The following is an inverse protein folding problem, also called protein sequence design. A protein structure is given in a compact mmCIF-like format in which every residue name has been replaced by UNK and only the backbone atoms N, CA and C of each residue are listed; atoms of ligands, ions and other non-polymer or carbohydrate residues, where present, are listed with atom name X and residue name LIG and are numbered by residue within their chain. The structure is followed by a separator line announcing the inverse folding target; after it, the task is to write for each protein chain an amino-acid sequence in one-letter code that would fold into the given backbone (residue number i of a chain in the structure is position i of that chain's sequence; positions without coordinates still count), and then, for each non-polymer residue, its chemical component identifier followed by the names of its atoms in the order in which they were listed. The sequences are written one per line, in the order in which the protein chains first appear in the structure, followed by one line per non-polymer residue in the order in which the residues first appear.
data_IF_126349266200
#
_entry.id   IF_126349266200
#
_cell.length_a   1.000
_cell.length_b   1.000
_cell.length_c   1.000
_cell.angle_alpha   90.00
_cell.angle_beta   90.00
_cell.angle_gamma   90.00
#
_symmetry.space_group_name_H-M   'P 1'
#
loop_
_entity.id
_entity.type
_entity.pdbx_description
1 polymer ?
#
# COMPACT_ATOMS: atom_id res chain seq x y z
N UNK A 1 29.98 44.67 -11.64
CA UNK A 1 31.15 43.35 -10.69
C UNK A 1 29.72 43.02 -9.40
N UNK A 2 29.08 43.79 -9.01
CA UNK A 2 28.34 42.94 -7.94
C UNK A 2 27.35 41.60 -7.79
N UNK A 3 26.83 41.88 -9.05
CA UNK A 3 25.54 40.54 -9.76
C UNK A 3 26.54 39.34 -9.65
N UNK A 4 27.97 39.47 -10.40
CA UNK A 4 28.53 38.31 -11.12
C UNK A 4 29.38 37.42 -9.96
N UNK A 5 29.81 38.87 -8.80
CA UNK A 5 30.12 38.34 -7.34
C UNK A 5 28.97 37.40 -6.93
N UNK A 6 28.01 37.72 -6.80
CA UNK A 6 26.90 37.09 -6.23
C UNK A 6 26.60 35.84 -6.74
N UNK A 7 26.24 35.47 -8.56
CA UNK A 7 26.19 34.64 -8.68
C UNK A 7 27.56 33.43 -8.60
N UNK A 8 28.95 33.52 -8.84
CA UNK A 8 29.81 33.31 -8.51
C UNK A 8 29.90 32.36 -6.63
N UNK A 9 29.59 33.29 -5.56
CA UNK A 9 29.62 32.83 -4.53
C UNK A 9 28.13 31.97 -4.18
N UNK A 10 26.96 31.92 -5.01
CA UNK A 10 25.82 31.06 -4.77
C UNK A 10 26.53 29.49 -5.24
N UNK A 11 27.07 29.91 -6.81
CA UNK A 11 27.20 28.76 -7.27
C UNK A 11 28.58 27.73 -6.06
N UNK A 12 29.52 28.63 -5.59
CA UNK A 12 30.32 27.76 -4.46
C UNK A 12 29.74 27.39 -3.46
N UNK A 13 28.85 27.89 -3.07
CA UNK A 13 27.70 27.38 -1.91
C UNK A 13 27.12 25.88 -2.19
N UNK A 14 26.59 26.13 -3.37
CA UNK A 14 25.94 24.64 -4.06
C UNK A 14 27.08 23.98 -4.68
N UNK A 15 28.06 23.69 -4.97
CA UNK A 15 29.11 23.12 -4.71
C UNK A 15 29.45 22.32 -3.39
N UNK A 16 30.02 23.23 -2.60
CA UNK A 16 29.74 22.64 -1.53
C UNK A 16 28.71 21.77 -0.49
N UNK A 17 27.82 21.97 -0.71
CA UNK A 17 26.54 21.44 -0.70
C UNK A 17 26.18 19.99 -0.98
N UNK A 18 26.24 20.24 -2.35
CA UNK A 18 26.56 19.13 -3.26
C UNK A 18 27.52 17.53 -2.61
N UNK A 19 29.13 18.17 -2.62
CA UNK A 19 30.41 17.57 -1.91
C UNK A 19 29.51 16.66 -0.25
N UNK A 20 28.91 17.10 0.51
CA UNK A 20 28.30 16.88 1.58
C UNK A 20 27.25 16.11 1.29
N UNK A 21 26.78 16.23 0.60
CA UNK A 21 25.71 15.33 0.59
C UNK A 21 26.19 13.66 -0.16
N UNK A 22 27.19 14.04 -1.22
CA UNK A 22 28.08 12.64 -2.19
C UNK A 22 28.91 11.83 -0.92
N UNK A 23 29.48 12.98 0.20
CA UNK A 23 30.34 12.20 1.22
C UNK A 23 29.65 11.75 2.39
N UNK A 24 28.32 11.79 2.47
CA UNK A 24 26.99 11.41 3.08
C UNK A 24 26.24 10.27 2.72
N UNK A 25 25.99 9.96 1.17
CA UNK A 25 25.30 9.07 0.55
C UNK A 25 23.86 9.40 0.81
N UNK A 26 23.71 10.81 1.15
CA UNK A 26 22.49 11.37 0.78
C UNK A 26 22.18 12.69 -0.45
N UNK A 27 20.96 12.70 -1.06
CA UNK A 27 20.44 13.21 -2.05
C UNK A 27 20.04 14.42 -1.98
N UNK A 28 20.55 15.29 -2.17
CA UNK A 28 20.34 17.02 -2.11
C UNK A 28 18.91 17.57 -2.31
N UNK A 29 17.94 17.78 -1.30
CA UNK A 29 16.76 18.32 -1.89
C UNK A 29 15.91 19.04 -3.03
N UNK A 30 17.02 19.74 -3.29
CA UNK A 30 16.73 20.75 -4.31
C UNK A 30 16.81 19.96 -5.92
N UNK A 31 17.22 18.49 -5.95
CA UNK A 31 16.96 17.55 -7.02
C UNK A 31 15.89 17.27 -7.18
N UNK A 32 15.62 17.14 -5.73
CA UNK A 32 13.88 16.38 -6.08
C UNK A 32 13.23 17.74 -6.32
N UNK A 33 13.41 18.51 -6.36
CA UNK A 33 12.25 19.99 -7.27
C UNK A 33 12.77 20.45 -8.56
N UNK A 34 13.60 19.71 -9.04
CA UNK A 34 14.30 20.10 -10.15
C UNK A 34 13.10 19.71 -11.49
N UNK A 35 12.89 20.64 -12.39
CA UNK A 35 11.47 20.59 -13.37
C UNK A 35 11.62 20.25 -14.57
N UNK A 36 13.28 19.86 -14.54
CA UNK A 36 13.91 19.34 -15.80
C UNK A 36 15.30 19.19 -15.66
N UNK A 37 15.78 18.15 -16.74
CA UNK A 37 17.47 18.21 -16.79
C UNK A 37 18.38 18.97 -17.14
N UNK A 38 19.17 19.61 -16.65
CA UNK A 38 20.13 20.80 -17.03
C UNK A 38 20.71 20.44 -18.22
N UNK A 39 20.07 21.51 -19.12
CA UNK A 39 20.53 21.63 -20.49
C UNK A 39 22.47 22.21 -20.71
N UNK A 40 22.93 21.32 -20.95
CA UNK A 40 24.53 21.67 -21.62
C UNK A 40 24.66 21.85 -23.19
N UNK A 41 26.01 22.46 -22.78
CA UNK A 41 25.82 22.91 -24.52
C UNK A 41 26.75 22.21 -25.31
N UNK A 42 27.07 21.48 -24.86
CA UNK A 42 28.48 19.99 -25.25
C UNK A 42 27.06 18.97 -25.23
N UNK A 43 26.75 18.28 -26.57
CA UNK A 43 26.17 16.61 -26.20
C UNK A 43 27.17 15.97 -25.43
N UNK A 44 28.04 15.74 -25.11
CA UNK A 44 29.47 15.13 -24.26
C UNK A 44 28.83 14.98 -22.89
N UNK A 45 28.62 16.66 -22.72
CA UNK A 45 28.60 16.96 -21.51
C UNK A 45 26.82 16.72 -21.33
N UNK A 46 26.15 16.56 -21.81
CA UNK A 46 24.83 16.39 -21.71
C UNK A 46 24.65 14.81 -21.58
N UNK A 47 25.41 13.92 -22.37
CA UNK A 47 24.92 12.43 -22.16
C UNK A 47 25.52 12.33 -20.88
N UNK A 48 26.27 13.26 -19.91
CA UNK A 48 26.85 12.33 -18.40
C UNK A 48 25.96 13.09 -17.73
N UNK A 49 25.51 14.31 -17.91
CA UNK A 49 24.13 14.62 -17.11
C UNK A 49 23.01 13.44 -17.08
N UNK A 50 22.64 13.72 -18.03
CA UNK A 50 21.22 13.08 -18.46
C UNK A 50 21.80 10.97 -17.36
N UNK A 51 23.16 10.53 -17.88
CA UNK A 51 22.99 9.35 -16.83
C UNK A 51 23.44 9.82 -15.46
N UNK A 52 24.04 10.45 -15.37
CA UNK A 52 24.21 10.61 -13.95
C UNK A 52 22.67 11.16 -13.06
N UNK A 53 21.76 11.60 -14.00
CA UNK A 53 20.83 12.07 -13.09
C UNK A 53 19.64 10.93 -13.33
N UNK A 54 19.66 10.18 -14.32
CA UNK A 54 19.19 8.57 -14.31
C UNK A 54 19.24 7.71 -13.07
N UNK A 55 20.92 7.76 -12.61
CA UNK A 55 21.62 7.36 -11.81
C UNK A 55 20.88 7.15 -10.43
N UNK A 56 20.71 8.83 -9.97
CA UNK A 56 20.38 9.40 -9.16
C UNK A 56 19.11 8.79 -8.75
N UNK A 57 17.75 9.06 -9.92
CA UNK A 57 16.55 8.43 -9.65
C UNK A 57 16.46 7.25 -9.40
N UNK A 58 16.92 5.97 -9.77
CA UNK A 58 17.01 4.93 -9.83
C UNK A 58 17.47 4.90 -8.51
N UNK A 59 18.69 5.34 -7.74
CA UNK A 59 19.04 5.05 -6.06
C UNK A 59 17.45 5.93 -5.41
N UNK A 60 17.04 6.63 -5.69
CA UNK A 60 16.10 7.48 -4.98
C UNK A 60 14.81 6.26 -4.77
N UNK A 61 14.60 5.69 -6.38
CA UNK A 61 13.56 4.66 -6.44
C UNK A 61 14.19 3.79 -5.37
N UNK A 62 14.88 3.08 -4.99
CA UNK A 62 15.53 2.08 -4.79
C UNK A 62 15.02 1.78 -3.36
N UNK A 63 15.75 3.08 -2.47
CA UNK A 63 15.24 3.62 -1.16
C UNK A 63 13.98 3.67 -0.72
N UNK A 64 13.01 4.48 -1.75
CA UNK A 64 11.59 4.13 -1.49
C UNK A 64 11.44 2.88 -1.35
N UNK A 65 11.56 1.70 -2.35
CA UNK A 65 11.19 0.77 -2.68
C UNK A 65 11.86 0.06 -0.83
N UNK A 66 12.65 -0.26 -0.60
CA UNK A 66 13.41 -0.43 0.62
C UNK A 66 12.66 0.13 1.89
N UNK A 67 12.09 1.46 1.81
CA UNK A 67 11.35 1.71 2.99
C UNK A 67 9.91 1.15 3.26
N UNK A 68 9.66 0.92 1.61
CA UNK A 68 8.16 0.45 1.64
C UNK A 68 7.94 -1.01 2.04
N UNK A 69 9.03 -1.93 1.64
CA UNK A 69 9.07 -3.26 1.93
C UNK A 69 9.37 -3.11 3.75
N UNK A 70 10.26 -2.41 4.28
CA UNK A 70 10.46 -2.66 5.70
C UNK A 70 9.04 -1.53 6.56
N UNK A 71 8.15 -0.89 6.11
CA UNK A 71 7.17 -0.91 6.40
C UNK A 71 6.44 -2.04 6.58
N UNK A 72 6.02 -2.44 5.26
CA UNK A 72 5.31 -3.81 5.25
C UNK A 72 5.63 -5.02 5.53
N UNK A 73 6.50 -5.54 6.41
CA UNK A 73 6.89 -6.15 7.36
C UNK A 73 6.84 -5.94 8.90
N UNK A 74 6.99 -4.40 9.25
CA UNK A 74 6.22 -3.84 10.28
C UNK A 74 4.89 -4.28 10.38
N UNK A 75 4.09 -3.88 9.33
CA UNK A 75 2.77 -3.90 9.46
C UNK A 75 2.23 -5.41 9.59
N UNK A 76 3.00 -6.56 9.10
CA UNK A 76 2.95 -7.91 8.72
C UNK A 76 3.08 -8.58 10.07
N UNK A 77 3.99 -8.18 11.10
CA UNK A 77 4.58 -8.11 12.43
C UNK A 77 3.32 -7.84 13.47
N UNK A 78 3.12 -6.50 13.22
CA UNK A 78 1.86 -5.88 14.18
C UNK A 78 0.74 -6.75 14.02
N UNK A 79 0.72 -7.11 12.82
CA UNK A 79 -0.82 -8.13 12.64
C UNK A 79 -0.78 -9.18 13.17
N UNK A 80 0.15 -9.94 13.42
CA UNK A 80 0.66 -11.42 13.65
C UNK A 80 0.80 -11.30 15.66
N UNK A 81 1.03 -10.03 15.76
CA UNK A 81 1.47 -9.91 17.29
C UNK A 81 -0.24 -9.28 18.03
N UNK A 82 -1.33 -9.18 16.60
CA UNK A 82 -2.57 -9.14 17.07
C UNK A 82 -3.99 -9.86 17.12
N UNK A 83 -3.35 -10.94 16.16
CA UNK A 83 -4.13 -11.83 15.90
C UNK A 83 -3.72 -13.10 17.43
N UNK A 84 -2.00 -12.91 17.57
CA UNK A 84 -1.74 -13.67 18.73
C UNK A 84 -2.23 -13.34 20.26
N UNK A 85 -2.80 -11.72 20.44
CA UNK A 85 -3.30 -11.69 21.61
C UNK A 85 -5.08 -11.36 21.78
N UNK A 86 -5.44 -11.52 20.22
CA UNK A 86 -6.91 -12.25 20.29
C UNK A 86 -6.82 -13.48 20.64
N UNK A 87 -6.16 -14.50 20.11
CA UNK A 87 -6.16 -15.63 20.65
C UNK A 87 -5.90 -16.09 22.33
N UNK A 88 -5.00 -15.55 23.02
CA UNK A 88 -4.98 -15.00 24.23
C UNK A 88 -5.95 -14.42 24.82
N UNK A 89 -6.74 -13.67 24.92
CA UNK A 89 -7.80 -13.27 25.26
C UNK A 89 -9.11 -13.89 25.27
N UNK A 90 -9.31 -15.02 24.66
CA UNK A 90 -10.22 -15.80 24.31
C UNK A 90 -9.96 -16.92 24.98
N UNK A 91 -8.75 -17.48 25.18
CA UNK A 91 -8.20 -18.79 25.97
C UNK A 91 -8.30 -17.83 27.59
N UNK A 92 -7.99 -16.47 28.11
CA UNK A 92 -8.08 -16.06 29.36
C UNK A 92 -9.47 -15.88 29.54
N UNK A 93 -10.64 -15.79 28.55
CA UNK A 93 -12.13 -15.57 29.02
C UNK A 93 -12.66 -16.82 28.88
N UNK A 94 -12.12 -18.28 28.26
CA UNK A 94 -12.58 -19.60 28.37
C UNK A 94 -12.43 -20.02 29.87
N UNK A 95 -10.65 -19.49 30.26
CA UNK A 95 -10.80 -20.45 31.19
C UNK A 95 -11.37 -19.61 33.04
N UNK A 96 -12.25 -18.40 32.78
CA UNK A 96 -12.65 -17.64 33.65
C UNK A 96 -14.06 -18.00 33.70
N UNK A 97 -14.56 -18.92 32.77
CA UNK A 97 -15.82 -19.46 32.60
C UNK A 97 -16.10 -20.83 33.31
N UNK A 98 -14.86 -21.86 33.00
CA UNK A 98 -14.40 -22.39 34.45
C UNK A 98 -14.71 -22.76 36.12
N UNK A 99 -14.32 -21.60 36.40
CA UNK A 99 -13.81 -20.96 37.71
C UNK A 99 -15.17 -20.41 38.74
N UNK A 100 -16.73 -19.96 37.41
CA UNK A 100 -17.42 -19.69 38.24
C UNK A 100 -18.15 -21.11 38.95
N UNK A 101 -17.68 -20.91 40.40
CA UNK A 101 -18.23 -22.18 41.78
C UNK A 101 -19.75 -21.99 41.60
N UNK A 102 -19.77 -23.35 41.90
CA UNK A 102 -21.05 -23.85 41.51
C UNK A 102 -21.95 -23.18 43.05
N UNK A 103 -22.86 -21.81 42.66
CA UNK A 103 -23.34 -21.38 43.40
C UNK A 103 -24.49 -22.38 43.95
N UNK A 104 -24.59 -22.66 45.10
CA UNK A 104 -25.51 -23.57 45.95
C UNK A 104 -26.96 -22.97 45.75
N UNK A 105 -27.65 -22.88 44.67
CA UNK A 105 -29.44 -22.95 44.68
C UNK A 105 -30.17 -23.25 46.19
N UNK A 106 -29.95 -22.25 47.29
CA UNK A 106 -30.70 -22.17 48.28
C UNK A 106 -31.90 -21.41 47.88
N UNK A 107 -32.46 -21.68 47.44
CA UNK A 107 -34.33 -21.12 46.88
C UNK A 107 -34.63 -20.06 48.33
N UNK A 108 -34.89 -19.38 47.86
CA UNK A 108 -35.77 -18.15 48.60
C UNK A 108 -35.97 -16.91 47.28
N UNK A 109 -37.05 -17.10 46.52
CA UNK A 109 -37.98 -15.83 46.09
C UNK A 109 -37.53 -14.82 46.61
N UNK A 110 -37.29 -13.58 45.69
CA UNK A 110 -36.98 -12.02 45.60
C UNK A 110 -37.46 -12.00 44.07
N UNK A 111 -38.51 -11.87 43.35
CA UNK A 111 -38.65 -11.31 42.17
C UNK A 111 -38.57 -9.98 42.02
N UNK A 112 -37.93 -9.31 41.27
CA UNK A 112 -37.36 -7.97 41.20
C UNK A 112 -36.88 -8.01 40.05
N UNK A 113 -37.53 -7.42 39.04
CA UNK A 113 -36.79 -7.65 37.31
C UNK A 113 -36.39 -8.69 36.65
N UNK A 114 -37.41 -8.86 36.12
CA UNK A 114 -37.41 -9.58 34.45
C UNK A 114 -37.10 -8.84 33.07
N UNK A 115 -36.41 -8.90 32.73
CA UNK A 115 -36.69 -8.04 31.43
C UNK A 115 -37.55 -8.84 30.42
N UNK A 116 -37.76 -7.75 29.64
CA UNK A 116 -38.18 -8.55 27.84
C UNK A 116 -37.07 -7.64 27.45
N UNK A 117 -36.12 -8.18 26.57
CA UNK A 117 -35.42 -8.12 25.28
C UNK A 117 -36.60 -7.81 24.82
N UNK A 118 -36.44 -6.54 23.93
CA UNK A 118 -37.11 -6.14 22.50
C UNK A 118 -36.28 -5.91 21.82
N UNK A 119 -35.86 -6.02 20.87
CA UNK A 119 -35.27 -6.24 19.41
C UNK A 119 -34.76 -4.95 18.91
N UNK A 120 -33.84 -4.60 18.62
CA UNK A 120 -32.79 -3.85 18.04
C UNK A 120 -33.11 -4.35 16.44
N UNK A 121 -34.21 -3.52 15.83
CA UNK A 121 -34.87 -3.56 14.14
C UNK A 121 -33.41 -3.50 13.81
N UNK A 122 -32.84 -4.23 12.50
CA UNK A 122 -32.24 -3.83 11.91
C UNK A 122 -32.18 -2.60 11.04
N UNK A 123 -31.26 -1.92 10.32
CA UNK A 123 -31.51 -0.77 9.92
C UNK A 123 -31.84 -1.15 8.15
N UNK A 124 -33.66 -1.14 8.11
CA UNK A 124 -33.94 -1.15 6.45
C UNK A 124 -33.10 -0.30 5.99
N UNK A 125 -32.54 -1.09 4.72
CA UNK A 125 -31.76 -0.05 3.69
C UNK A 125 -32.73 0.52 2.65
N UNK A 126 -33.37 1.36 3.29
CA UNK A 126 -34.62 2.17 2.01
C UNK A 126 -33.72 2.28 0.55
N UNK A 127 -34.59 1.26 -0.04
CA UNK A 127 -33.90 1.07 -2.03
C UNK A 127 -34.59 2.79 -1.76
N UNK A 128 -33.55 3.27 -3.28
CA UNK A 128 -33.34 4.43 -3.66
C UNK A 128 -32.54 3.99 -5.49
N UNK A 129 -33.26 3.73 -5.92
CA UNK A 129 -33.16 2.89 -7.40
C UNK A 129 -33.42 4.35 -8.20
N UNK A 130 -33.00 5.36 -8.28
CA UNK A 130 -33.09 6.31 -9.11
C UNK A 130 -31.86 5.64 -9.86
N UNK A 131 -32.31 5.14 -11.30
CA UNK A 131 -30.95 5.21 -11.85
C UNK A 131 -32.51 5.99 -13.44
N UNK A 132 -31.92 7.39 -13.05
CA UNK A 132 -32.02 7.98 -14.31
C UNK A 132 -30.77 8.06 -15.82
N UNK A 133 -32.03 7.28 -16.03
CA UNK A 133 -31.57 6.95 -17.67
C UNK A 133 -31.02 8.62 -18.73
N UNK A 134 -29.72 8.97 -18.66
CA UNK A 134 -29.46 9.84 -20.04
C UNK A 134 -28.28 9.41 -20.25
N UNK A 135 -28.92 9.23 -22.17
CA UNK A 135 -27.70 8.38 -22.87
C UNK A 135 -26.73 9.20 -23.45
N UNK A 136 -25.72 8.44 -23.51
CA UNK A 136 -24.45 8.85 -24.16
C UNK A 136 -24.31 8.73 -25.41
N UNK A 137 -24.69 9.97 -26.27
CA UNK A 137 -24.78 9.94 -27.67
C UNK A 137 -23.42 9.60 -28.23
N UNK A 138 -23.16 8.21 -28.72
CA UNK A 138 -21.93 7.53 -29.23
C UNK A 138 -21.41 8.47 -30.63
N UNK A 139 -20.92 9.84 -30.40
CA UNK A 139 -20.45 10.41 -31.88
C UNK A 139 -19.47 9.13 -32.11
N UNK A 140 -19.80 8.70 -33.37
CA UNK A 140 -18.80 7.64 -34.31
C UNK A 140 -17.57 8.57 -35.05
N UNK A 141 -16.81 9.11 -34.61
CA UNK A 141 -15.65 9.51 -35.32
C UNK A 141 -14.97 8.00 -35.62
N UNK A 142 -15.09 8.00 -37.10
CA UNK A 142 -14.43 7.26 -37.59
C UNK A 142 -12.96 7.42 -38.66
N UNK A 143 -12.10 7.72 -37.28
CA UNK A 143 -11.00 8.14 -37.35
C UNK A 143 -10.37 6.73 -37.57
N UNK A 144 -9.70 6.27 -39.14
CA UNK A 144 -9.28 5.11 -39.46
C UNK A 144 -7.66 5.43 -39.24
N UNK A 145 -7.51 4.99 -38.49
CA UNK A 145 -5.58 4.52 -38.12
C UNK A 145 -5.11 3.13 -37.66
N UNK A 146 -4.67 2.45 -38.78
CA UNK A 146 -3.86 1.47 -38.71
C UNK A 146 -2.52 1.65 -38.20
N UNK A 147 -2.19 1.31 -36.91
CA UNK A 147 -1.07 2.02 -36.45
C UNK A 147 -1.31 0.48 -35.39
N UNK A 148 -0.65 -1.33 -35.72
CA UNK A 148 -0.28 -2.23 -35.19
C UNK A 148 0.99 -2.09 -34.34
N UNK A 149 1.20 -0.90 -33.53
CA UNK A 149 2.24 -0.93 -32.27
C UNK A 149 1.29 -1.14 -31.09
N UNK A 150 0.98 -2.89 -30.87
CA UNK A 150 0.77 -3.46 -29.53
C UNK A 150 2.27 -3.19 -28.85
N UNK A 151 2.41 -1.79 -28.16
CA UNK A 151 2.75 -1.21 -26.99
C UNK A 151 2.05 -2.27 -25.78
N UNK A 152 2.87 -3.65 -25.71
CA UNK A 152 2.92 -4.60 -24.55
C UNK A 152 2.99 -3.19 -23.60
N UNK A 153 2.44 -3.09 -22.78
CA UNK A 153 2.34 -2.50 -21.71
C UNK A 153 2.69 -3.50 -20.54
N UNK A 154 4.36 -3.02 -20.06
CA UNK A 154 5.44 -3.64 -18.70
C UNK A 154 4.53 -4.28 -17.94
N UNK A 155 3.66 -3.69 -17.72
CA UNK A 155 2.51 -3.65 -15.85
C UNK A 155 1.59 -4.81 -16.48
N UNK A 156 1.23 -5.29 -17.57
CA UNK A 156 0.42 -6.64 -17.92
C UNK A 156 0.57 -7.26 -17.42
N UNK A 157 2.06 -7.67 -17.77
CA UNK A 157 2.64 -8.93 -17.45
C UNK A 157 2.94 -9.03 -16.32
N UNK A 158 3.20 -7.88 -15.61
CA UNK A 158 3.19 -8.20 -14.07
C UNK A 158 2.24 -8.63 -13.18
N UNK A 159 1.19 -7.87 -13.81
CA UNK A 159 -0.03 -8.17 -12.80
C UNK A 159 -0.76 -9.19 -13.18
N UNK A 160 -0.67 -9.93 -14.40
CA UNK A 160 -0.84 -11.32 -14.47
C UNK A 160 0.00 -12.04 -13.99
N UNK A 161 1.23 -12.22 -14.42
CA UNK A 161 2.20 -12.91 -13.03
C UNK A 161 1.43 -12.82 -11.80
N UNK A 162 1.15 -11.71 -11.15
CA UNK A 162 0.96 -11.90 -9.45
C UNK A 162 -0.39 -11.96 -9.47
N UNK A 163 -1.44 -12.01 -10.76
CA UNK A 163 -2.94 -12.77 -10.48
C UNK A 163 -2.64 -14.59 -10.90
N UNK A 164 -1.55 -15.07 -11.09
CA UNK A 164 -1.59 -16.32 -12.00
C UNK A 164 -1.02 -17.50 -10.10
N UNK A 165 0.03 -16.45 -9.56
CA UNK A 165 1.00 -16.69 -7.61
C UNK A 165 -0.55 -16.60 -7.29
N UNK A 166 -1.10 -15.75 -6.92
CA UNK A 166 -2.27 -15.75 -6.32
C UNK A 166 -3.34 -16.55 -6.29
N UNK A 167 -3.59 -17.36 -7.94
CA UNK A 167 -4.70 -18.30 -7.40
C UNK A 167 -4.10 -19.45 -7.84
N UNK A 168 -2.67 -19.58 -7.64
CA UNK A 168 -1.73 -21.23 -7.63
C UNK A 168 -2.23 -21.14 -5.97
N UNK A 169 -1.31 -20.29 -5.00
CA UNK A 169 -1.59 -20.29 -3.18
C UNK A 169 -2.74 -20.76 -3.16
N UNK A 170 -4.03 -20.54 -3.36
CA UNK A 170 -5.14 -20.38 -3.00
C UNK A 170 -5.50 -22.07 -3.65
N UNK A 171 -5.44 -22.37 -4.71
CA UNK A 171 -5.05 -23.86 -4.81
C UNK A 171 -4.75 -24.83 -4.20
N UNK A 172 -3.78 -24.36 -3.89
CA UNK A 172 -2.53 -25.28 -3.40
C UNK A 172 -3.46 -25.19 -1.56
N UNK A 173 -3.64 -24.52 -1.16
CA UNK A 173 -4.20 -24.43 0.35
C UNK A 173 -5.83 -25.20 0.61
N UNK A 174 -6.41 -24.72 -0.61
CA UNK A 174 -7.49 -25.73 -0.81
C UNK A 174 -7.14 -27.35 -1.05
N UNK A 175 -6.32 -28.11 -1.87
CA UNK A 175 -5.94 -29.16 -2.01
C UNK A 175 -5.32 -29.69 -0.52
N UNK A 176 -4.65 -28.69 0.04
CA UNK A 176 -4.14 -29.36 1.69
C UNK A 176 -5.24 -29.53 2.27
N UNK A 177 -6.81 -28.05 2.64
CA UNK A 177 -7.49 -28.53 3.56
C UNK A 177 -8.38 -29.61 3.45
N UNK A 178 -8.56 -30.15 2.01
CA UNK A 178 -9.19 -31.24 1.52
C UNK A 178 -8.49 -32.42 2.09
N UNK A 179 -7.16 -32.73 1.72
CA UNK A 179 -6.44 -33.51 2.47
C UNK A 179 -6.24 -33.94 3.87
N UNK A 180 -6.41 -32.61 4.63
CA UNK A 180 -6.47 -32.41 6.01
C UNK A 180 -7.60 -33.10 6.70
N UNK A 181 -8.30 -33.23 5.80
CA UNK A 181 -10.18 -33.63 5.98
C UNK A 181 -10.56 -35.62 6.15
N UNK A 182 -9.39 -35.86 5.26
CA UNK A 182 -9.49 -37.55 5.41
C UNK A 182 -8.70 -38.33 6.08
N UNK A 183 -7.43 -37.30 7.43
CA UNK A 183 -7.19 -38.57 7.95
C UNK A 183 -7.59 -38.25 9.57
N UNK A 184 -8.86 -37.83 9.92
CA UNK A 184 -9.26 -37.73 11.31
C UNK A 184 -10.66 -38.50 11.45
#
# INVERSE_FOLDING_TARGET
MHAVHARVKYQENLLKEYKKHAENGTIPKRLKSMKSYPKMQSPKAQKRVNETYHQVECTVLDQAIQEIEKNLAAHKEQYQSLLQQRRSERQVLEGRKEKTAKISHHTRDLDVFGEPLEEDEEPENTDDDDNDDEGDDEDKDDGDDDDDNVSVNPWSELRQEVKDDMKTTLAEQEEEQERGDIQK
#
